data_IF_328314266402
#
_entry.id   IF_328314266402
#
_cell.length_a   1.000
_cell.length_b   1.000
_cell.length_c   1.000
_cell.angle_alpha   90.00
_cell.angle_beta   90.00
_cell.angle_gamma   90.00
#
_symmetry.space_group_name_H-M   'P 1'
#
loop_
_entity.id
_entity.type
_entity.pdbx_description
1 polymer ?
#
# COMPACT_ATOMS: atom_id res chain seq x y z
N UNK A 1 11.03 22.69 -7.84
CA UNK A 1 10.75 20.92 -7.60
C UNK A 1 10.76 20.23 -8.77
N UNK A 2 11.48 18.82 -8.47
CA UNK A 2 11.10 17.52 -9.86
C UNK A 2 9.70 17.59 -9.62
N UNK A 3 9.17 17.45 -10.99
CA UNK A 3 8.41 17.03 -11.04
C UNK A 3 7.49 15.50 -11.20
N UNK A 4 6.76 15.03 -10.34
CA UNK A 4 6.34 13.97 -9.83
C UNK A 4 5.88 12.76 -11.54
N UNK A 5 5.85 11.59 -11.39
CA UNK A 5 5.71 10.88 -12.58
C UNK A 5 4.59 9.62 -12.02
N UNK A 6 3.98 9.27 -12.87
CA UNK A 6 3.56 7.58 -12.46
C UNK A 6 4.46 6.49 -12.40
N UNK A 7 4.41 5.63 -11.53
CA UNK A 7 4.68 4.32 -11.51
C UNK A 7 4.16 3.22 -11.31
N UNK A 8 4.48 2.40 -12.38
CA UNK A 8 3.91 1.08 -12.26
C UNK A 8 4.97 -0.04 -11.85
N UNK A 9 6.20 0.35 -12.22
CA UNK A 9 7.19 -0.96 -11.62
C UNK A 9 7.82 -0.56 -9.92
N UNK A 10 7.68 -1.89 -9.21
CA UNK A 10 8.03 -1.83 -7.71
C UNK A 10 7.08 -0.79 -6.96
N UNK A 11 7.59 -0.50 -5.97
CA UNK A 11 6.95 0.36 -4.95
C UNK A 11 6.69 2.04 -5.06
N UNK A 12 5.66 2.85 -5.33
CA UNK A 12 5.26 4.06 -5.45
C UNK A 12 6.43 4.72 -3.87
N UNK A 13 6.82 5.78 -4.53
CA UNK A 13 7.56 6.59 -2.87
C UNK A 13 6.69 8.14 -3.21
N UNK A 14 5.98 8.56 -2.20
CA UNK A 14 5.63 9.74 -2.07
C UNK A 14 6.04 11.35 -2.24
N UNK A 15 7.67 11.11 -2.15
CA UNK A 15 7.95 12.35 -3.18
C UNK A 15 8.13 12.48 -4.57
N UNK A 16 8.29 11.23 -4.86
CA UNK A 16 8.83 11.03 -6.19
C UNK A 16 7.23 10.86 -7.35
N UNK A 17 6.57 9.81 -6.89
CA UNK A 17 5.44 9.40 -7.41
C UNK A 17 3.80 10.24 -6.87
N UNK A 18 3.35 9.84 -8.45
CA UNK A 18 1.48 10.30 -8.04
C UNK A 18 1.03 9.00 -7.39
N UNK A 19 0.45 9.05 -6.27
CA UNK A 19 -0.11 7.81 -5.03
C UNK A 19 -1.38 8.37 -5.18
N UNK A 20 -2.25 7.58 -5.44
CA UNK A 20 -3.56 7.23 -4.82
C UNK A 20 -3.52 6.59 -3.22
N UNK A 21 -5.07 6.94 -2.72
CA UNK A 21 -4.93 6.33 -1.03
C UNK A 21 -4.82 4.97 -1.37
N UNK A 22 -3.95 4.52 -0.20
CA UNK A 22 -4.30 3.32 0.03
C UNK A 22 -5.07 2.47 0.72
N UNK A 23 -5.87 3.03 1.86
CA UNK A 23 -6.21 2.96 2.91
C UNK A 23 -7.55 2.52 2.28
N UNK A 24 -8.35 3.06 1.17
CA UNK A 24 -9.70 2.76 0.50
C UNK A 24 -9.57 1.16 0.16
N UNK A 25 -8.17 0.57 -0.53
CA UNK A 25 -8.34 -0.79 -1.02
C UNK A 25 -7.64 -1.82 0.37
N UNK A 26 -7.99 -1.48 1.73
CA UNK A 26 -7.98 -2.22 2.59
C UNK A 26 -9.12 -2.66 3.88
N UNK A 27 -9.87 -2.35 2.63
CA UNK A 27 -11.63 -2.86 4.04
C UNK A 27 -11.43 -3.94 4.57
N UNK A 28 -11.71 -4.17 6.16
CA UNK A 28 -11.27 -5.09 6.85
C UNK A 28 -10.07 -5.74 7.12
N UNK A 29 -8.96 -5.38 6.63
CA UNK A 29 -7.50 -5.81 7.05
C UNK A 29 -7.04 -5.74 7.98
N UNK A 30 -7.83 -4.43 8.93
CA UNK A 30 -6.80 -3.94 10.39
C UNK A 30 -8.01 -4.79 11.32
N UNK A 31 -9.04 -5.81 11.01
CA UNK A 31 -9.87 -6.52 11.99
C UNK A 31 -9.28 -7.85 11.71
N UNK A 32 -8.78 -8.27 10.99
CA UNK A 32 -7.83 -9.50 10.57
C UNK A 32 -6.53 -9.50 11.25
N UNK A 33 -5.83 -8.29 11.56
CA UNK A 33 -4.81 -8.32 12.41
C UNK A 33 -4.96 -8.10 13.49
N UNK A 34 -5.92 -7.16 14.06
CA UNK A 34 -6.35 -7.29 15.32
C UNK A 34 -7.17 -8.80 16.19
N UNK A 35 -7.29 -9.46 15.07
CA UNK A 35 -7.93 -10.93 15.25
C UNK A 35 -6.54 -12.15 15.33
N UNK A 36 -5.31 -11.30 14.53
CA UNK A 36 -4.06 -11.93 14.70
C UNK A 36 -4.06 -13.29 13.97
N UNK A 37 -4.82 -12.99 12.73
CA UNK A 37 -5.45 -13.73 11.71
C UNK A 37 -4.24 -13.59 10.20
N UNK A 38 -3.71 -14.71 9.75
CA UNK A 38 -3.07 -14.58 8.30
C UNK A 38 -4.09 -14.41 6.95
N UNK A 39 -3.72 -13.24 6.45
CA UNK A 39 -4.70 -12.91 5.34
C UNK A 39 -3.54 -12.90 3.86
N UNK A 40 -4.19 -12.31 2.79
CA UNK A 40 -3.86 -12.67 1.85
C UNK A 40 -4.33 -11.73 0.70
N UNK A 41 -2.84 -10.93 0.09
CA UNK A 41 -4.02 -9.73 -0.97
C UNK A 41 -3.70 -10.36 -2.06
N UNK A 42 -4.95 -10.60 -2.59
CA UNK A 42 -5.19 -11.12 -4.24
C UNK A 42 -5.15 -10.34 -5.23
N UNK A 43 -4.77 -9.87 -5.90
CA UNK A 43 -4.66 -8.31 -6.99
C UNK A 43 -3.88 -8.44 -7.74
N UNK A 44 -4.26 -8.09 -9.49
CA UNK A 44 -3.44 -8.16 -10.73
C UNK A 44 -1.99 -8.10 -10.28
N UNK A 45 -1.17 -7.97 -11.08
CA UNK A 45 0.34 -7.85 -11.49
C UNK A 45 0.35 -6.31 -11.13
N UNK A 46 1.32 -5.70 -10.59
CA UNK A 46 1.79 -3.93 -10.58
C UNK A 46 0.39 -3.35 -9.99
N UNK A 47 -0.41 -3.50 -9.11
CA UNK A 47 -1.31 -3.42 -8.43
C UNK A 47 -1.02 -2.29 -7.52
N UNK A 48 0.45 -2.41 -7.17
CA UNK A 48 0.51 -1.41 -5.77
C UNK A 48 0.75 -1.91 -4.57
N UNK A 49 0.48 -3.42 -4.76
CA UNK A 49 0.50 -4.56 -3.48
C UNK A 49 1.48 -4.21 -2.48
N UNK A 50 2.80 -4.08 -2.73
CA UNK A 50 4.17 -3.73 -2.17
C UNK A 50 4.02 -2.53 -1.70
N UNK A 51 3.18 -1.34 -1.94
CA UNK A 51 3.46 -0.33 -1.96
C UNK A 51 2.35 -0.30 -0.77
N UNK A 52 1.29 -0.88 -0.38
CA UNK A 52 0.43 -0.67 0.32
C UNK A 52 0.98 -1.98 1.44
N UNK A 53 1.38 -2.60 1.63
CA UNK A 53 2.34 -3.16 2.93
C UNK A 53 3.34 -2.47 3.43
N UNK A 54 4.10 -1.48 2.54
CA UNK A 54 5.01 -0.57 3.06
C UNK A 54 4.38 0.46 4.11
N UNK A 55 3.14 0.85 3.64
CA UNK A 55 2.49 1.88 4.04
C UNK A 55 1.68 1.10 5.11
N UNK A 56 1.14 -0.03 5.39
CA UNK A 56 0.67 -0.56 6.28
C UNK A 56 1.76 -0.63 7.69
N UNK A 57 2.63 -1.12 7.21
CA UNK A 57 4.00 -1.66 8.03
C UNK A 57 3.99 0.13 8.69
N UNK A 58 4.24 0.45 7.99
CA UNK A 58 4.89 2.04 9.07
C UNK A 58 3.42 2.66 9.64
N UNK A 59 2.20 2.78 9.13
CA UNK A 59 0.92 2.79 10.04
C UNK A 59 1.21 2.30 11.32
N UNK A 60 1.29 0.42 11.44
CA UNK A 60 1.26 -0.18 12.06
C UNK A 60 2.43 0.21 13.45
N UNK A 61 3.75 0.85 13.07
CA UNK A 61 4.78 1.35 13.91
C UNK A 61 5.13 2.33 14.12
N UNK A 62 3.89 3.45 13.92
CA UNK A 62 3.78 4.88 14.59
C UNK A 62 3.00 4.52 15.51
#
# INVERSE_FOLDING_TARGET
MMKKTFNIAGPCHPAEHYMLPTQERCSGLMELIEQKQYFVIHAARQTGKTTLLLELTKQLNE
#
